data_IF_955466887853
#
_entry.id   IF_955466887853
#
_cell.length_a   1.000
_cell.length_b   1.000
_cell.length_c   1.000
_cell.angle_alpha   90.00
_cell.angle_beta   90.00
_cell.angle_gamma   90.00
#
_symmetry.space_group_name_H-M   'P 1'
#
loop_
_entity.id
_entity.type
_entity.pdbx_description
1 polymer ?
#
# COMPACT_ATOMS: atom_id res chain seq x y z
N UNK A 1 13.45 -19.48 -20.71
CA UNK A 1 12.25 -19.65 -19.50
C UNK A 1 12.10 -18.09 -18.74
N UNK A 2 11.34 -17.75 -18.51
CA UNK A 2 10.87 -16.06 -18.66
C UNK A 2 10.44 -15.90 -17.57
N UNK A 3 11.14 -15.77 -15.78
CA UNK A 3 10.22 -15.74 -14.92
C UNK A 3 9.92 -14.25 -15.07
N UNK A 4 8.52 -14.15 -15.73
CA UNK A 4 8.04 -13.10 -15.01
C UNK A 4 7.88 -12.24 -13.70
N UNK A 5 8.43 -10.96 -13.72
CA UNK A 5 8.83 -10.24 -12.44
C UNK A 5 7.34 -9.74 -12.36
N UNK A 6 5.86 -10.54 -12.41
CA UNK A 6 5.13 -10.45 -11.61
C UNK A 6 4.82 -10.03 -9.83
N UNK A 7 4.42 -9.13 -9.41
CA UNK A 7 4.31 -8.80 -8.01
C UNK A 7 3.70 -9.95 -7.47
N UNK A 8 4.27 -10.39 -6.44
CA UNK A 8 3.23 -11.74 -5.41
C UNK A 8 2.00 -11.17 -5.04
N UNK A 9 0.96 -11.92 -4.85
CA UNK A 9 -0.08 -11.49 -4.31
C UNK A 9 -0.27 -10.49 -3.14
N UNK A 10 0.81 -11.52 -2.27
CA UNK A 10 1.03 -10.40 -1.18
C UNK A 10 1.98 -9.23 -1.15
N UNK A 11 2.35 -8.97 -2.06
CA UNK A 11 3.10 -7.78 -2.65
C UNK A 11 2.27 -6.52 -3.03
N UNK A 12 1.20 -7.38 -4.00
CA UNK A 12 0.33 -6.08 -4.48
C UNK A 12 -0.97 -6.09 -2.94
N UNK A 13 -1.12 -7.12 -2.57
CA UNK A 13 -2.11 -6.21 -1.39
C UNK A 13 -1.07 -5.47 -0.63
N UNK A 14 0.23 -5.12 -0.13
CA UNK A 14 1.19 -4.52 0.37
C UNK A 14 1.30 -3.45 0.12
N UNK A 15 0.65 -3.17 -1.10
CA UNK A 15 0.96 -2.15 -2.56
C UNK A 15 -0.35 -1.01 -1.88
N UNK A 16 -1.66 -1.66 -2.06
CA UNK A 16 -2.78 -1.56 -1.48
C UNK A 16 -2.86 -0.92 -0.20
N UNK A 17 -2.22 -1.16 0.49
CA UNK A 17 -1.99 -1.13 2.11
C UNK A 17 -1.14 0.08 1.78
N UNK A 18 -0.63 1.00 1.05
CA UNK A 18 0.24 2.55 0.93
C UNK A 18 1.39 1.80 1.24
N UNK A 19 1.95 0.28 1.04
CA UNK A 19 3.58 0.57 0.71
C UNK A 19 4.29 0.86 -0.43
N UNK A 20 3.96 1.56 -1.00
CA UNK A 20 4.01 1.70 -2.48
C UNK A 20 5.57 2.03 -2.99
N UNK A 21 6.11 3.08 -1.93
CA UNK A 21 7.48 2.92 -2.46
C UNK A 21 8.56 2.36 -2.41
N UNK A 22 8.29 1.01 -1.94
CA UNK A 22 9.08 0.07 -1.71
C UNK A 22 9.67 -1.18 -3.18
N UNK A 23 10.83 -1.45 -3.14
CA UNK A 23 11.04 -2.31 -4.44
C UNK A 23 10.21 -4.01 -4.30
N UNK A 24 10.28 -4.99 -5.06
CA UNK A 24 9.08 -5.91 -4.66
C UNK A 24 10.35 -7.00 -3.64
N UNK A 25 11.81 -6.79 -3.73
CA UNK A 25 12.15 -7.73 -2.91
C UNK A 25 12.66 -6.98 -1.70
N UNK A 26 12.35 -5.60 -1.49
CA UNK A 26 12.01 -4.29 0.12
C UNK A 26 10.57 -5.33 0.55
N UNK A 27 10.06 -4.98 -0.12
CA UNK A 27 8.34 -6.11 0.39
C UNK A 27 8.72 -7.31 0.62
N UNK A 28 8.95 -8.25 0.33
CA UNK A 28 9.10 -9.17 0.49
C UNK A 28 9.89 -9.39 2.04
N UNK A 29 10.68 -8.72 2.22
CA UNK A 29 11.76 -8.64 3.77
C UNK A 29 10.26 -7.87 4.51
N UNK A 30 9.90 -7.47 4.49
CA UNK A 30 8.73 -6.59 5.20
C UNK A 30 8.04 -7.40 5.64
N UNK A 31 7.52 -8.79 4.87
CA UNK A 31 6.19 -9.53 5.04
C UNK A 31 6.31 -10.19 6.39
N UNK A 32 7.38 -10.64 6.63
CA UNK A 32 6.88 -11.10 8.04
C UNK A 32 7.11 -10.28 8.85
N UNK A 33 7.41 -8.82 9.05
CA UNK A 33 7.53 -8.22 10.38
C UNK A 33 6.22 -7.84 10.67
N UNK A 34 5.50 -7.35 9.31
CA UNK A 34 4.43 -6.47 9.11
C UNK A 34 3.10 -7.24 9.98
N UNK A 35 3.40 -9.14 9.88
CA UNK A 35 2.50 -9.52 10.65
C UNK A 35 2.43 -9.38 11.85
N UNK A 36 3.80 -8.93 12.51
CA UNK A 36 3.97 -9.20 13.90
C UNK A 36 2.59 -8.44 14.84
N UNK A 37 2.49 -7.19 14.23
CA UNK A 37 1.04 -6.20 15.47
C UNK A 37 0.40 -6.46 15.04
N UNK A 38 -0.45 -6.89 13.48
CA UNK A 38 -1.88 -7.41 13.70
C UNK A 38 -1.83 -8.97 14.67
N UNK A 39 -1.20 -9.58 14.55
CA UNK A 39 -0.68 -11.28 15.13
C UNK A 39 -1.01 -10.86 16.49
N UNK A 40 -0.37 -10.11 17.10
CA UNK A 40 -0.13 -9.68 18.35
C UNK A 40 -1.55 -9.57 19.46
N UNK A 41 -1.88 -8.55 18.43
CA UNK A 41 -3.05 -7.65 18.37
C UNK A 41 -4.32 -8.67 18.46
N UNK A 42 -4.54 -9.65 17.77
CA UNK A 42 -5.03 -10.42 17.56
C UNK A 42 -5.39 -11.77 18.47
N UNK A 43 -3.84 -12.18 19.01
CA UNK A 43 -4.29 -12.85 19.82
C UNK A 43 -4.86 -12.46 21.45
N UNK A 44 -4.61 -11.01 21.70
CA UNK A 44 -4.57 -10.33 22.91
C UNK A 44 -6.46 -10.33 22.33
N UNK A 45 -6.83 -10.29 21.57
CA UNK A 45 -8.17 -9.95 21.38
C UNK A 45 -9.15 -11.16 21.41
N UNK A 46 -8.50 -12.48 20.88
CA UNK A 46 -9.02 -13.33 21.05
C UNK A 46 -9.04 -13.98 22.40
N UNK A 47 -8.08 -13.77 22.90
CA UNK A 47 -8.13 -13.72 24.52
C UNK A 47 -8.94 -13.17 25.65
N UNK A 48 -9.23 -11.73 24.88
CA UNK A 48 -10.09 -10.93 25.71
C UNK A 48 -11.56 -11.45 25.27
N UNK A 49 -11.64 -12.26 23.85
CA UNK A 49 -13.26 -12.30 23.75
C UNK A 49 -13.77 -14.11 24.74
N UNK A 50 -12.70 -14.90 24.75
CA UNK A 50 -12.34 -16.27 25.34
C UNK A 50 -13.01 -15.90 26.88
N UNK A 51 -12.22 -14.86 27.31
CA UNK A 51 -12.26 -14.70 28.77
C UNK A 51 -13.35 -13.53 29.04
N UNK A 52 -13.96 -13.07 28.10
CA UNK A 52 -14.99 -12.25 28.41
C UNK A 52 -15.26 -10.78 29.03
N UNK A 53 -13.19 -10.27 28.35
CA UNK A 53 -12.57 -9.27 29.25
C UNK A 53 -12.79 -8.01 28.20
N UNK A 54 -14.22 -7.08 28.85
CA UNK A 54 -14.31 -5.81 27.57
C UNK A 54 -13.07 -4.72 28.17
N UNK A 55 -12.44 -4.77 29.18
CA UNK A 55 -11.52 -4.01 29.45
C UNK A 55 -10.10 -4.39 28.76
N UNK A 56 -10.22 -5.13 28.23
CA UNK A 56 -8.99 -5.51 27.36
C UNK A 56 -9.25 -5.56 25.95
N UNK A 57 -10.28 -5.60 25.53
CA UNK A 57 -10.71 -5.26 24.41
C UNK A 57 -10.30 -3.87 24.00
N UNK A 58 -10.49 -2.75 25.23
CA UNK A 58 -11.13 -1.07 25.34
C UNK A 58 -9.07 -1.04 25.11
N UNK A 59 -8.25 -1.44 25.69
CA UNK A 59 -6.76 -1.97 25.60
C UNK A 59 -6.57 -1.74 24.08
N UNK A 60 -6.70 -2.71 23.40
CA UNK A 60 -6.38 -3.10 22.09
C UNK A 60 -7.57 -2.17 20.98
N UNK A 61 -8.00 -1.76 21.67
CA UNK A 61 -8.89 -0.77 20.83
C UNK A 61 -8.45 0.46 20.92
N UNK A 62 -7.32 1.30 21.68
CA UNK A 62 -7.29 2.28 21.88
C UNK A 62 -5.78 2.08 21.33
N UNK A 63 -4.96 0.95 20.84
CA UNK A 63 -4.12 0.41 20.36
C UNK A 63 -3.83 0.89 18.68
N UNK A 64 -5.28 0.23 18.76
CA UNK A 64 -5.84 0.52 16.97
C UNK A 64 -5.81 1.91 16.76
N UNK A 65 -6.60 2.77 17.54
CA UNK A 65 -6.76 4.30 16.91
C UNK A 65 -5.68 5.07 17.85
N UNK A 66 -4.97 4.61 18.59
CA UNK A 66 -3.25 5.37 18.39
C UNK A 66 -2.63 5.32 16.86
N UNK A 67 -2.60 3.93 16.66
CA UNK A 67 -1.98 3.90 15.01
C UNK A 67 -2.46 5.32 14.10
N UNK A 68 -3.60 5.70 13.69
CA UNK A 68 -4.38 6.29 13.11
C UNK A 68 -3.71 7.81 13.17
N UNK A 69 -3.12 8.53 14.76
CA UNK A 69 -2.76 9.88 15.03
C UNK A 69 -1.31 9.91 15.04
N UNK A 70 -0.74 8.47 15.14
CA UNK A 70 0.69 8.35 15.30
C UNK A 70 1.74 7.44 14.06
N UNK A 71 1.70 7.74 13.05
CA UNK A 71 2.23 6.85 11.89
C UNK A 71 3.57 5.64 12.54
N UNK A 72 4.54 6.65 13.50
CA UNK A 72 5.69 6.08 13.57
C UNK A 72 6.23 5.40 15.04
N UNK A 73 4.86 5.85 15.54
CA UNK A 73 4.41 5.58 17.23
C UNK A 73 3.81 3.91 17.54
N UNK A 74 3.34 3.50 16.47
CA UNK A 74 2.19 2.47 17.38
C UNK A 74 3.03 1.64 18.17
N UNK A 75 2.93 1.26 19.41
CA UNK A 75 3.21 0.50 20.73
C UNK A 75 3.66 -0.95 19.91
N UNK A 76 2.69 -1.67 19.45
CA UNK A 76 3.32 -3.08 18.96
C UNK A 76 4.28 -3.24 17.66
N UNK A 77 4.70 -1.89 17.22
CA UNK A 77 5.87 -1.59 15.92
C UNK A 77 7.28 -0.94 17.28
N UNK A 78 7.03 -0.74 17.50
CA UNK A 78 8.19 0.06 18.68
C UNK A 78 8.29 -1.36 19.38
N UNK A 79 7.53 -2.20 19.88
CA UNK A 79 7.97 -3.27 20.55
C UNK A 79 8.88 -4.17 19.13
N UNK A 80 8.47 -4.48 18.28
CA UNK A 80 8.97 -4.51 17.01
C UNK A 80 10.13 -4.76 17.03
N UNK A 81 10.64 -3.24 16.46
CA UNK A 81 11.56 -2.36 16.26
C UNK A 81 12.54 -2.39 17.26
N UNK A 82 12.10 -2.18 18.67
CA UNK A 82 13.10 -2.57 19.70
C UNK A 82 13.60 -3.99 20.33
N UNK A 83 12.71 -4.84 20.27
CA UNK A 83 13.40 -5.81 20.34
C UNK A 83 12.85 -7.15 20.02
N UNK A 84 11.92 -7.48 19.20
CA UNK A 84 11.79 -8.55 18.24
C UNK A 84 12.75 -8.59 17.30
N UNK A 85 12.94 -7.47 16.31
CA UNK A 85 13.98 -7.24 15.68
C UNK A 85 14.99 -7.65 15.79
N UNK A 86 15.84 -7.79 16.54
CA UNK A 86 17.62 -7.59 16.71
C UNK A 86 17.08 -8.99 17.66
N UNK A 87 16.06 -9.67 18.37
CA UNK A 87 16.42 -11.27 18.51
C UNK A 87 16.43 -12.29 17.08
N UNK A 88 15.73 -11.53 16.31
CA UNK A 88 15.89 -12.45 14.62
C UNK A 88 16.64 -12.21 13.76
N UNK A 89 17.33 -11.07 13.97
CA UNK A 89 18.36 -10.27 12.61
C UNK A 89 17.21 -9.68 11.48
N UNK A 90 15.83 -9.21 12.12
CA UNK A 90 14.94 -8.84 10.89
C UNK A 90 14.93 -7.11 10.46
N UNK A 91 14.13 -7.15 9.44
CA UNK A 91 14.36 -5.63 9.21
C UNK A 91 13.21 -4.48 9.84
N UNK A 92 14.02 -3.49 9.76
CA UNK A 92 13.11 -2.37 10.31
C UNK A 92 11.93 -2.49 9.95
N UNK A 93 10.48 -2.29 10.73
CA UNK A 93 9.59 -1.82 10.00
C UNK A 93 9.23 0.21 10.13
N UNK A 94 8.89 -0.11 8.61
CA UNK A 94 8.89 1.76 8.22
C UNK A 94 7.62 1.77 9.31
N UNK A 95 7.13 3.49 8.62
CA UNK A 95 6.10 4.35 9.19
C UNK A 95 5.00 3.83 8.28
N UNK A 96 3.44 4.11 9.39
CA UNK A 96 2.37 3.30 9.07
C UNK A 96 1.92 4.13 7.85
N UNK A 97 2.07 3.69 6.50
CA UNK A 97 0.74 4.69 5.60
C UNK A 97 -0.81 4.73 5.67
N UNK A 98 -1.42 5.74 5.70
CA UNK A 98 -2.62 6.17 5.65
C UNK A 98 -3.45 5.03 5.49
N UNK A 99 -3.69 4.21 4.45
CA UNK A 99 -3.92 2.93 4.22
C UNK A 99 -4.48 1.97 5.56
N UNK A 100 -3.16 2.05 5.67
CA UNK A 100 -2.82 0.85 6.80
C UNK A 100 -3.44 1.18 8.11
N UNK A 101 -3.21 2.86 8.93
CA UNK A 101 -3.57 3.27 9.79
C UNK A 101 -5.30 3.60 9.55
N UNK A 102 -5.92 3.60 8.37
CA UNK A 102 -7.56 3.51 8.77
C UNK A 102 -8.05 1.85 8.94
N UNK A 103 -6.73 1.24 8.64
CA UNK A 103 -7.23 -0.05 8.55
C UNK A 103 -7.13 -0.58 10.29
N UNK A 104 -6.55 -0.16 10.72
CA UNK A 104 -5.96 -0.10 12.46
C UNK A 104 -7.27 0.55 13.34
N UNK A 105 -7.23 1.45 12.69
CA UNK A 105 -8.54 2.57 13.23
C UNK A 105 -9.91 1.74 13.43
N UNK A 106 -10.14 1.16 12.16
CA UNK A 106 -11.34 0.32 12.12
C UNK A 106 -11.66 -0.78 12.60
N UNK A 107 -10.41 -1.07 13.07
CA UNK A 107 -10.51 -2.49 13.84
C UNK A 107 -10.58 -2.17 15.47
N UNK A 108 -10.03 -0.78 15.67
CA UNK A 108 -10.56 0.15 17.36
C UNK A 108 -11.56 0.11 17.15
N UNK A 109 -12.54 0.48 16.47
CA UNK A 109 -13.91 0.58 16.58
C UNK A 109 -14.60 -0.70 16.58
N UNK A 110 -14.28 -1.62 16.15
CA UNK A 110 -14.95 -3.20 16.42
C UNK A 110 -14.41 -3.57 17.74
N UNK A 111 -13.33 -3.47 17.99
CA UNK A 111 -12.81 -3.70 19.48
C UNK A 111 -13.96 -3.12 20.19
N UNK A 112 -13.89 -1.84 20.39
CA UNK A 112 -14.51 -0.59 21.38
C UNK A 112 -16.01 -1.43 21.10
N UNK A 113 -16.64 -1.55 19.92
CA UNK A 113 -18.02 -2.21 19.97
C UNK A 113 -18.34 -3.33 20.84
N UNK A 114 -17.52 -4.93 20.86
CA UNK A 114 -17.37 -5.87 21.17
C UNK A 114 -17.07 -5.74 22.58
N UNK A 115 -16.20 -4.47 23.27
CA UNK A 115 -16.28 -4.32 24.60
C UNK A 115 -17.61 -3.36 25.07
N UNK A 116 -18.45 -2.98 24.48
CA UNK A 116 -19.34 -1.83 25.12
C UNK A 116 -20.26 -3.20 25.10
N UNK A 117 -20.62 -3.79 24.20
CA UNK A 117 -21.81 -4.87 24.06
C UNK A 117 -21.48 -6.24 25.21
N UNK A 118 -20.33 -6.25 25.43
CA UNK A 118 -19.90 -7.00 27.04
C UNK A 118 -20.54 -6.84 28.11
N UNK A 119 -20.21 -5.06 28.20
CA UNK A 119 -21.00 -4.22 29.09
C UNK A 119 -22.18 -4.18 29.07
N UNK A 120 -22.92 -4.23 28.31
CA UNK A 120 -24.07 -4.07 27.72
C UNK A 120 -25.35 -5.59 28.22
N UNK A 121 -24.03 -6.84 28.89
CA UNK A 121 -24.45 -8.04 28.87
C UNK A 121 -25.30 -8.71 27.62
N UNK A 122 -24.48 -8.60 26.64
CA UNK A 122 -24.59 -9.15 25.37
C UNK A 122 -24.15 -10.10 24.70
N UNK A 123 -23.19 -10.93 25.32
CA UNK A 123 -21.86 -11.55 24.84
C UNK A 123 -22.19 -12.10 24.18
N UNK A 124 -23.27 -12.69 22.93
CA UNK A 124 -23.39 -13.43 22.05
C UNK A 124 -22.97 -12.73 20.42
N UNK A 125 -23.62 -10.70 21.00
CA UNK A 125 -23.39 -9.98 20.07
C UNK A 125 -21.81 -9.49 19.52
N UNK A 126 -21.24 -9.27 21.22
CA UNK A 126 -20.01 -9.16 21.23
C UNK A 126 -19.06 -10.23 20.26
N UNK A 127 -19.55 -11.52 21.19
CA UNK A 127 -18.47 -12.77 20.30
C UNK A 127 -18.92 -12.68 18.73
N UNK A 128 -20.09 -12.34 18.16
CA UNK A 128 -20.13 -11.98 16.65
C UNK A 128 -18.82 -11.27 16.18
N UNK A 129 -19.22 -9.50 16.56
CA UNK A 129 -18.31 -8.60 16.39
C UNK A 129 -16.91 -9.22 16.17
N UNK A 130 -16.16 -9.59 17.39
CA UNK A 130 -14.94 -10.13 17.91
C UNK A 130 -14.78 -11.53 16.60
N UNK A 131 -15.52 -12.46 16.12
CA UNK A 131 -14.87 -13.07 15.46
C UNK A 131 -14.98 -12.57 13.96
N UNK A 132 -15.35 -11.94 13.42
CA UNK A 132 -16.05 -11.01 12.78
C UNK A 132 -14.68 -10.12 12.24
N UNK A 133 -14.46 -9.60 13.20
CA UNK A 133 -12.81 -8.81 13.44
C UNK A 133 -11.66 -9.78 13.33
N UNK A 134 -11.53 -11.06 14.04
CA UNK A 134 -10.34 -11.92 13.78
C UNK A 134 -10.43 -12.72 12.38
N UNK A 135 -11.41 -13.28 11.89
CA UNK A 135 -11.63 -13.15 10.42
C UNK A 135 -10.69 -12.56 9.92
N UNK A 136 -11.44 -10.68 9.67
CA UNK A 136 -10.26 -10.19 8.82
C UNK A 136 -9.19 -10.00 8.78
N UNK A 137 -8.90 -10.30 10.49
CA UNK A 137 -7.15 -9.96 11.23
C UNK A 137 -6.15 -11.31 10.44
N UNK A 138 -7.26 -12.79 10.15
CA UNK A 138 -6.91 -13.83 9.59
C UNK A 138 -6.50 -13.45 8.73
N UNK A 139 -7.17 -13.26 7.20
CA UNK A 139 -7.22 -12.78 6.20
C UNK A 139 -6.06 -11.79 6.19
N UNK A 140 -5.56 -10.77 7.03
CA UNK A 140 -4.43 -10.03 6.78
C UNK A 140 -3.44 -10.09 7.25
N UNK A 141 -3.32 -11.00 8.33
CA UNK A 141 -1.84 -11.93 8.85
C UNK A 141 -1.48 -12.87 7.65
N UNK A 142 -2.27 -13.80 6.82
CA UNK A 142 -1.84 -14.91 6.44
C UNK A 142 -1.59 -14.32 4.70
N UNK A 143 -2.43 -13.63 4.47
CA UNK A 143 -2.06 -12.93 2.73
C UNK A 143 -1.36 -11.09 2.29
N UNK A 144 -1.50 -10.59 3.51
CA UNK A 144 -1.44 -9.30 3.78
C UNK A 144 -2.75 -8.17 2.98
N UNK A 145 -3.44 -9.20 2.46
CA UNK A 145 -4.96 -8.29 1.88
C UNK A 145 -5.86 -8.16 3.19
N UNK A 146 -6.10 -6.68 3.31
CA UNK A 146 -6.61 -5.88 3.71
C UNK A 146 -8.30 -5.49 3.02
N UNK A 147 -9.16 -6.11 3.48
CA UNK A 147 -10.38 -5.65 2.74
C UNK A 147 -10.36 -4.29 2.70
N UNK A 148 -10.38 -3.42 3.91
CA UNK A 148 -10.35 -2.15 4.07
C UNK A 148 -9.77 -1.02 2.89
N UNK A 149 -8.85 -1.74 2.56
CA UNK A 149 -7.63 -0.51 1.64
C UNK A 149 -8.02 -1.25 0.42
N UNK A 150 -8.42 -2.26 -0.08
CA UNK A 150 -9.31 -2.44 -1.24
C UNK A 150 -10.64 -2.28 -1.41
N UNK A 151 -11.67 -1.76 -0.28
CA UNK A 151 -12.73 -1.13 -0.22
C UNK A 151 -12.48 0.27 -0.40
N UNK A 152 -11.42 0.95 0.02
CA UNK A 152 -10.95 2.32 0.19
C UNK A 152 -9.97 2.63 -1.42
N UNK A 153 -9.53 2.11 -1.60
CA UNK A 153 -9.06 2.01 -3.16
C UNK A 153 -10.21 2.02 -4.15
N UNK A 154 -11.42 1.37 -3.87
CA UNK A 154 -12.46 0.82 -4.69
C UNK A 154 -13.97 2.48 -5.06
N UNK A 155 -13.55 3.19 -3.48
CA UNK A 155 -14.18 3.83 -3.67
C UNK A 155 -13.44 5.41 -3.93
N UNK A 156 -12.32 5.55 -3.66
CA UNK A 156 -11.62 6.31 -4.43
C UNK A 156 -11.46 6.46 -6.01
N UNK A 157 -11.38 5.02 -6.25
CA UNK A 157 -11.83 5.05 -7.70
C UNK A 157 -13.46 5.43 -8.69
N UNK A 158 -14.32 5.31 -7.79
CA UNK A 158 -15.66 5.54 -7.91
C UNK A 158 -15.80 7.15 -7.98
N UNK A 159 -15.20 7.57 -6.73
CA UNK A 159 -15.24 9.55 -6.50
C UNK A 159 -14.15 9.97 -7.37
N UNK A 160 -13.82 9.38 -8.65
CA UNK A 160 -12.19 10.04 -9.33
C UNK A 160 -11.44 10.41 -8.74
N UNK A 161 -11.04 10.52 -7.56
CA UNK A 161 -10.23 11.20 -6.54
C UNK A 161 -9.26 10.37 -6.46
N UNK A 162 -9.40 9.01 -7.40
CA UNK A 162 -7.69 8.19 -7.77
C UNK A 162 -7.02 8.86 -8.77
N UNK A 163 -5.65 9.22 -8.61
CA UNK A 163 -4.96 9.80 -9.96
C UNK A 163 -5.39 9.36 -10.92
N UNK A 164 -6.36 9.18 -12.20
CA UNK A 164 -6.31 8.37 -13.52
C UNK A 164 -5.53 8.74 -14.58
N UNK A 165 -5.07 7.55 -14.66
CA UNK A 165 -4.10 7.71 -15.53
C UNK A 165 -4.91 8.25 -16.99
N UNK A 166 -3.99 9.08 -18.13
CA UNK A 166 -4.38 10.05 -18.63
C UNK A 166 -4.89 9.10 -20.04
N UNK A 167 -6.21 9.69 -20.73
CA UNK A 167 -6.58 8.92 -21.45
C UNK A 167 -6.14 9.25 -22.79
N UNK A 168 -6.17 7.94 -23.69
CA UNK A 168 -5.05 7.73 -24.95
C UNK A 168 -4.99 9.01 -25.91
N UNK A 169 -6.02 9.61 -25.83
CA UNK A 169 -5.84 10.70 -26.73
C UNK A 169 -5.21 11.97 -26.28
N UNK A 170 -5.25 12.69 -24.98
CA UNK A 170 -4.56 13.45 -24.51
C UNK A 170 -2.99 12.99 -24.57
N UNK A 171 -2.74 11.27 -23.75
CA UNK A 171 -1.46 10.68 -24.32
C UNK A 171 -0.79 10.83 -25.69
N UNK A 172 -1.48 10.79 -26.54
CA UNK A 172 -1.03 10.84 -28.23
C UNK A 172 -0.84 12.14 -28.23
N UNK A 173 -1.40 13.37 -27.83
CA UNK A 173 -1.11 14.52 -27.78
C UNK A 173 -0.07 15.12 -27.30
N UNK A 174 0.34 14.38 -25.73
CA UNK A 174 1.55 15.07 -25.17
C UNK A 174 2.56 14.50 -25.40
N UNK A 175 2.53 12.79 -26.30
CA UNK A 175 3.93 12.51 -27.25
C UNK A 175 4.38 12.90 -28.16
N UNK A 176 3.06 13.56 -28.85
CA UNK A 176 3.11 14.05 -29.75
C UNK A 176 4.19 15.61 -30.28
N UNK A 177 3.85 16.56 -28.92
CA UNK A 177 4.26 17.32 -28.53
C UNK A 177 5.93 17.43 -27.51
N UNK A 178 6.28 16.14 -27.58
CA UNK A 178 7.64 15.30 -26.86
C UNK A 178 7.45 15.40 -25.80
N UNK A 179 6.66 14.85 -25.16
CA UNK A 179 6.17 14.36 -23.88
C UNK A 179 7.13 13.12 -24.08
N UNK A 180 8.35 13.07 -22.56
CA UNK A 180 8.91 12.20 -22.39
C UNK A 180 7.95 10.67 -21.91
N UNK A 181 8.04 9.45 -22.17
CA UNK A 181 7.59 8.20 -21.95
C UNK A 181 8.55 7.54 -20.69
N UNK A 182 8.32 7.43 -19.70
CA UNK A 182 9.37 7.22 -18.22
C UNK A 182 8.96 5.86 -18.14
N UNK A 183 9.63 5.23 -18.07
CA UNK A 183 9.44 3.71 -17.47
C UNK A 183 9.66 3.57 -15.86
N UNK A 184 9.36 3.63 -15.29
CA UNK A 184 9.59 4.04 -13.70
C UNK A 184 9.33 2.35 -13.04
N UNK A 185 9.88 0.78 -14.12
CA UNK A 185 9.94 0.00 -13.59
C UNK A 185 11.84 -0.33 -12.80
N UNK A 186 11.72 -1.35 -12.37
CA UNK A 186 13.47 -1.83 -11.83
C UNK A 186 13.80 -1.79 -13.47
N UNK A 187 15.09 -1.46 -13.50
CA UNK A 187 16.32 -1.94 -14.28
C UNK A 187 16.17 -2.96 -15.04
N UNK A 188 16.11 -4.39 -13.81
CA UNK A 188 15.79 -5.64 -14.44
C UNK A 188 14.63 -5.92 -15.21
N UNK A 189 13.73 -4.87 -14.71
CA UNK A 189 12.24 -5.34 -15.39
C UNK A 189 12.64 -4.63 -17.12
N UNK A 190 12.98 -3.94 -16.76
CA UNK A 190 13.37 -2.74 -18.31
C UNK A 190 14.23 -3.61 -19.31
N UNK A 191 15.35 -4.08 -18.78
CA UNK A 191 15.85 -4.77 -19.52
C UNK A 191 15.29 -6.35 -20.01
N UNK A 192 14.68 -6.74 -19.28
CA UNK A 192 13.84 -8.14 -19.57
C UNK A 192 12.92 -8.27 -20.66
N UNK A 193 11.76 -6.70 -21.06
CA UNK A 193 11.23 -6.11 -21.84
C UNK A 193 10.88 -4.38 -21.95
N UNK A 194 11.66 -3.77 -22.32
CA UNK A 194 12.22 -2.30 -23.10
C UNK A 194 10.65 -2.44 -24.10
N UNK A 195 10.01 -1.47 -24.08
CA UNK A 195 9.86 -0.57 -24.82
C UNK A 195 10.76 0.89 -25.57
N UNK A 196 10.96 0.85 -27.13
CA UNK A 196 11.28 1.70 -27.76
C UNK A 196 10.90 2.83 -27.95
N UNK A 197 11.99 3.78 -27.81
CA UNK A 197 11.25 5.45 -27.38
C UNK A 197 10.84 5.76 -25.77
N UNK A 198 11.16 4.95 -24.84
CA UNK A 198 11.01 5.02 -23.33
C UNK A 198 12.27 5.13 -23.03
N UNK A 199 12.28 5.66 -21.66
CA UNK A 199 13.39 5.99 -21.11
C UNK A 199 13.38 5.67 -19.62
N UNK A 200 14.06 4.54 -18.91
CA UNK A 200 13.99 4.20 -17.71
C UNK A 200 14.44 4.90 -16.83
N UNK A 201 13.41 5.36 -15.37
CA UNK A 201 14.12 6.07 -14.53
C UNK A 201 13.62 5.03 -13.32
N UNK A 202 13.68 4.47 -12.55
CA UNK A 202 13.40 3.29 -11.63
C UNK A 202 12.67 4.23 -10.86
N UNK A 203 11.52 3.91 -10.07
CA UNK A 203 11.03 4.51 -9.10
C UNK A 203 11.35 5.10 -7.50
N UNK A 204 12.26 3.98 -7.63
CA UNK A 204 13.14 4.46 -6.58
C UNK A 204 14.48 5.79 -6.25
N UNK A 205 15.32 5.56 -7.85
CA UNK A 205 15.84 6.72 -8.16
C UNK A 205 15.38 7.90 -8.45
N UNK A 206 13.87 7.87 -8.67
CA UNK A 206 13.15 9.46 -9.06
C UNK A 206 13.55 10.47 -7.88
N UNK A 207 14.02 9.86 -6.81
CA UNK A 207 14.11 11.08 -5.66
C UNK A 207 15.33 11.92 -5.91
N UNK A 208 16.51 11.22 -6.87
CA UNK A 208 18.00 12.03 -6.76
C UNK A 208 17.80 12.49 -8.06
N UNK A 209 16.77 12.37 -8.89
CA UNK A 209 16.84 12.75 -10.66
C UNK A 209 15.99 13.13 -11.06
N UNK A 210 15.23 14.20 -9.65
CA UNK A 210 14.16 15.22 -10.25
C UNK A 210 14.19 16.31 -11.20
N UNK A 211 15.54 16.67 -11.57
CA UNK A 211 16.10 17.31 -12.64
C UNK A 211 16.06 17.02 -14.14
N UNK A 212 16.08 15.81 -13.98
CA UNK A 212 15.27 15.45 -15.03
C UNK A 212 13.95 15.45 -15.81
N UNK A 213 13.28 15.75 -14.76
CA UNK A 213 11.87 16.54 -15.28
C UNK A 213 11.87 17.77 -15.21
N UNK A 214 12.48 18.39 -14.96
CA UNK A 214 12.11 19.67 -14.75
C UNK A 214 11.92 20.30 -16.08
N UNK A 215 11.38 21.22 -16.66
CA UNK A 215 10.67 21.86 -17.73
C UNK A 215 10.73 20.88 -19.05
N UNK A 216 10.09 19.45 -18.45
CA UNK A 216 9.39 18.76 -19.54
C UNK A 216 8.07 18.05 -19.13
N UNK A 217 7.41 17.43 -20.32
CA UNK A 217 6.46 16.76 -19.77
C UNK A 217 6.53 15.63 -20.06
N UNK A 218 6.41 14.83 -19.27
CA UNK A 218 6.29 13.37 -18.77
C UNK A 218 4.80 12.11 -18.90
N UNK A 219 5.14 11.10 -19.51
CA UNK A 219 4.19 10.30 -19.27
C UNK A 219 4.66 8.82 -18.56
N UNK A 220 4.40 8.86 -17.33
CA UNK A 220 4.99 7.79 -16.28
C UNK A 220 4.03 7.02 -16.67
N UNK A 221 4.81 5.57 -16.71
CA UNK A 221 4.28 4.02 -16.44
C UNK A 221 4.87 3.06 -16.17
N UNK A 222 4.39 2.02 -15.65
CA UNK A 222 5.15 1.16 -14.82
C UNK A 222 4.19 -0.21 -15.64
N UNK A 223 4.17 -1.40 -15.23
CA UNK A 223 3.88 -2.71 -15.46
C UNK A 223 2.43 -3.14 -15.59
N UNK A 224 1.81 -2.35 -14.33
CA UNK A 224 0.53 -2.42 -13.42
C UNK A 224 -0.34 -0.81 -13.33
N UNK A 225 0.18 0.31 -13.88
CA UNK A 225 -0.38 1.38 -13.50
C UNK A 225 -0.17 1.76 -12.35
N UNK A 226 0.04 1.01 -11.33
CA UNK A 226 0.74 1.21 -9.70
C UNK A 226 1.28 2.10 -9.06
N UNK A 227 2.74 1.68 -9.53
CA UNK A 227 3.99 2.54 -9.43
C UNK A 227 4.10 3.55 -10.09
N UNK A 228 3.49 3.69 -11.49
CA UNK A 228 3.42 5.45 -12.21
C UNK A 228 2.69 6.67 -11.25
N UNK A 229 1.92 5.97 -10.81
CA UNK A 229 1.02 6.80 -9.82
C UNK A 229 1.89 7.73 -8.13
N UNK A 230 2.88 6.31 -7.93
CA UNK A 230 3.21 6.61 -7.36
C UNK A 230 4.48 8.11 -7.67
N UNK A 231 4.77 7.65 -8.26
CA UNK A 231 6.10 8.21 -9.39
C UNK A 231 5.31 9.92 -9.36
N UNK A 232 4.21 9.90 -10.04
CA UNK A 232 3.29 11.16 -10.50
C UNK A 232 2.82 11.92 -9.18
N UNK A 233 2.78 11.27 -7.53
CA UNK A 233 2.94 11.73 -6.24
C UNK A 233 4.08 12.37 -5.92
N UNK A 234 4.90 11.85 -6.08
CA UNK A 234 6.35 12.19 -5.75
C UNK A 234 6.81 13.23 -5.99
N UNK A 235 6.48 13.20 -7.28
CA UNK A 235 7.03 14.36 -8.68
C UNK A 235 6.40 15.46 -8.89
N UNK A 236 4.91 15.34 -8.48
CA UNK A 236 4.29 16.19 -8.34
C UNK A 236 4.09 17.42 -6.66
N UNK A 237 4.38 16.73 -5.52
CA UNK A 237 5.01 16.72 -4.42
C UNK A 237 6.69 18.14 -4.52
N UNK A 238 7.48 17.60 -5.48
CA UNK A 238 8.50 18.71 -5.78
C UNK A 238 7.98 19.85 -6.51
N UNK A 239 6.40 19.77 -6.94
CA UNK A 239 6.19 21.30 -7.47
C UNK A 239 6.22 21.06 -8.93
N UNK A 240 6.71 19.49 -9.69
CA UNK A 240 6.66 19.48 -11.54
C UNK A 240 5.23 19.11 -11.53
N UNK A 241 4.41 20.04 -12.29
CA UNK A 241 3.08 19.89 -13.01
C UNK A 241 3.15 19.73 -14.24
N UNK A 242 4.15 19.35 -14.91
CA UNK A 242 4.26 18.24 -16.42
C UNK A 242 4.51 17.09 -16.19
N UNK A 243 4.42 16.21 -15.41
CA UNK A 243 4.13 14.97 -14.97
C UNK A 243 2.61 14.52 -14.52
N UNK A 244 2.50 13.04 -15.77
CA UNK A 244 1.02 12.24 -16.01
C UNK A 244 1.77 11.28 -15.80
N UNK A 245 0.29 10.43 -15.14
CA UNK A 245 0.38 8.84 -15.25
C UNK A 245 -0.20 8.56 -16.20
N UNK A 246 0.36 8.10 -17.72
CA UNK A 246 -0.15 6.47 -18.82
C UNK A 246 -0.75 5.58 -18.03
N UNK A 247 -0.47 4.83 -16.86
CA UNK A 247 -0.82 3.60 -16.22
C UNK A 247 0.04 2.63 -16.78
N UNK A 248 -0.43 1.68 -16.92
CA UNK A 248 0.11 0.17 -17.34
C UNK A 248 0.91 0.19 -18.95
N UNK A 249 1.84 -1.01 -18.37
CA UNK A 249 2.44 -1.06 -20.21
C UNK A 249 1.44 -1.42 -21.55
N UNK A 250 -0.06 -1.77 -21.13
CA UNK A 250 -0.71 -2.38 -22.66
C UNK A 250 -1.07 -0.87 -23.37
N UNK A 251 -1.27 0.16 -22.41
CA UNK A 251 -0.94 1.58 -23.17
C UNK A 251 0.00 2.32 -23.36
N UNK A 252 0.93 1.98 -23.06
CA UNK A 252 2.15 2.51 -23.63
C UNK A 252 2.57 1.77 -25.01
N UNK A 253 2.47 0.70 -25.04
CA UNK A 253 2.49 -0.10 -26.79
C UNK A 253 1.29 0.07 -27.34
N UNK A 254 0.26 0.50 -26.88
CA UNK A 254 -0.67 1.09 -28.02
C UNK A 254 -0.56 2.37 -28.33
N UNK A 255 0.28 3.26 -27.30
CA UNK A 255 0.43 4.53 -27.60
C UNK A 255 1.78 4.42 -28.88
N UNK A 256 2.69 3.90 -28.72
CA UNK A 256 4.09 3.87 -29.52
C UNK A 256 3.57 3.43 -30.77
N UNK A 257 2.52 1.89 -31.11
CA UNK A 257 2.18 1.40 -31.99
C UNK A 257 1.90 2.21 -32.59
N UNK A 258 0.88 3.42 -32.35
CA UNK A 258 -0.24 4.17 -33.02
C UNK A 258 0.83 5.50 -33.84
N UNK A 259 2.05 5.39 -33.70
CA UNK A 259 2.84 6.86 -33.95
C UNK A 259 3.93 6.02 -35.37
N UNK A 260 3.50 4.93 -35.18
CA UNK A 260 4.32 3.90 -36.64
C UNK A 260 3.23 3.95 -37.87
#
# INVERSE_FOLDING_TARGET
MSSECDLSFQQKSLFQQGYQTYTPQELKQLEWGLRFTPGVCSSITAAALYFQQPYVLFVVAFLGMYAFFFPAGHPMDLIYNHIVRPMFGAVMLPENPFQRRVACFAAGIMNTAAAVLFLMELPMAAIAVGIALLVLQAIVITTHFCTLSWMYEGLMRMLGLWDVPVDMDTARMLHRHGALVVDVRSQNEYAADTIDGTVNLPLENLADNFSEFEGKSCLLFCRTGARSQIALAKLRKQGLEGVHDLGDMSKVRELIAGTA
#
